data_IF_914736169415
#
_entry.id   IF_914736169415
#
_cell.length_a   1.000
_cell.length_b   1.000
_cell.length_c   1.000
_cell.angle_alpha   90.00
_cell.angle_beta   90.00
_cell.angle_gamma   90.00
#
_symmetry.space_group_name_H-M   'P 1'
#
loop_
_entity.id
_entity.type
_entity.pdbx_description
1 polymer ?
#
# COMPACT_ATOMS: atom_id res chain seq x y z
N UNK A 1 4.35 8.83 -19.16
CA UNK A 1 4.73 9.36 -18.15
C UNK A 1 6.46 8.58 -17.99
N UNK A 2 7.50 9.10 -17.73
CA UNK A 2 8.60 7.99 -17.21
C UNK A 2 8.57 7.75 -15.57
N UNK A 3 8.07 7.32 -15.25
CA UNK A 3 8.39 6.82 -13.79
C UNK A 3 8.44 5.27 -13.62
N UNK A 4 9.81 4.79 -13.07
CA UNK A 4 9.80 3.54 -13.25
C UNK A 4 9.19 3.03 -11.95
N UNK A 5 8.57 1.38 -12.35
CA UNK A 5 7.68 0.62 -11.91
C UNK A 5 9.02 -0.81 -11.11
N UNK A 6 8.19 -0.56 -9.68
CA UNK A 6 8.96 -1.63 -9.08
C UNK A 6 7.68 -2.52 -7.95
N UNK A 7 7.79 -4.16 -8.45
CA UNK A 7 6.77 -4.56 -8.17
C UNK A 7 7.41 -5.43 -6.71
N UNK A 8 5.91 -5.49 -5.85
CA UNK A 8 6.73 -6.49 -5.04
C UNK A 8 5.80 -7.78 -4.87
N UNK A 9 6.35 -9.29 -4.41
CA UNK A 9 6.03 -10.52 -4.85
C UNK A 9 6.07 -11.37 -3.73
N UNK A 10 4.92 -12.05 -3.07
CA UNK A 10 5.45 -13.07 -2.57
C UNK A 10 6.28 -14.49 -3.44
N UNK A 11 6.63 -15.69 -2.63
CA UNK A 11 7.51 -16.45 -3.18
C UNK A 11 6.71 -17.12 -4.37
N UNK A 12 5.00 -17.36 -4.17
CA UNK A 12 4.51 -18.32 -5.46
C UNK A 12 3.67 -17.28 -6.50
N UNK A 13 4.05 -16.03 -6.52
CA UNK A 13 3.93 -14.91 -7.30
C UNK A 13 5.32 -14.71 -7.79
N UNK A 14 6.39 -15.18 -8.07
CA UNK A 14 7.65 -15.05 -9.00
C UNK A 14 7.31 -14.82 -10.26
N UNK A 15 6.65 -15.91 -10.61
CA UNK A 15 6.41 -15.30 -12.24
C UNK A 15 4.98 -15.03 -12.72
N UNK A 16 4.42 -14.17 -11.72
CA UNK A 16 3.43 -13.35 -11.72
C UNK A 16 3.39 -12.19 -12.81
N UNK A 17 2.41 -11.85 -13.71
CA UNK A 17 2.96 -10.74 -14.80
C UNK A 17 3.10 -9.21 -14.47
N UNK A 18 2.67 -9.12 -13.65
CA UNK A 18 3.09 -7.43 -12.85
C UNK A 18 4.39 -7.84 -12.43
N UNK A 19 4.80 -9.06 -11.81
CA UNK A 19 6.59 -8.77 -11.78
C UNK A 19 7.47 -8.80 -12.68
N UNK A 20 6.57 -9.48 -13.98
CA UNK A 20 7.72 -9.85 -15.08
C UNK A 20 7.60 -8.17 -16.19
N UNK A 21 6.66 -7.32 -16.11
CA UNK A 21 6.14 -6.38 -16.54
C UNK A 21 6.68 -4.89 -15.73
N UNK A 22 7.47 -5.04 -14.50
CA UNK A 22 7.83 -3.75 -13.60
C UNK A 22 9.44 -4.13 -14.31
N UNK A 23 9.96 -2.91 -13.69
CA UNK A 23 11.35 -2.50 -14.27
C UNK A 23 12.70 -2.95 -13.21
N UNK A 24 11.97 -3.28 -12.05
CA UNK A 24 12.22 -4.13 -10.72
C UNK A 24 11.47 -4.72 -10.13
N UNK A 25 11.76 -6.01 -9.02
CA UNK A 25 10.87 -6.70 -8.43
C UNK A 25 11.48 -6.77 -7.26
N UNK A 26 10.93 -6.80 -6.30
CA UNK A 26 11.33 -7.63 -4.37
C UNK A 26 10.31 -8.47 -3.97
N UNK A 27 10.93 -9.38 -3.40
CA UNK A 27 10.24 -10.49 -3.13
C UNK A 27 9.96 -10.38 -1.51
N UNK A 28 8.76 -10.45 -1.21
CA UNK A 28 8.47 -9.34 0.07
C UNK A 28 7.95 -10.85 1.39
N UNK A 29 7.86 -11.75 0.60
CA UNK A 29 7.82 -12.92 1.67
C UNK A 29 7.42 -14.19 1.08
N UNK A 30 6.51 -15.30 1.89
CA UNK A 30 5.84 -16.61 1.41
C UNK A 30 4.02 -16.23 1.52
N UNK A 31 3.99 -16.79 0.87
CA UNK A 31 2.43 -17.43 -0.09
C UNK A 31 1.00 -16.75 0.93
N UNK A 32 1.50 -16.98 1.97
CA UNK A 32 0.59 -15.82 2.88
C UNK A 32 0.28 -14.91 3.49
N UNK A 33 -0.56 -13.90 3.10
CA UNK A 33 -0.61 -12.49 2.95
C UNK A 33 -0.09 -11.65 3.93
N UNK A 34 -0.46 -12.54 5.06
CA UNK A 34 -0.15 -11.82 6.48
C UNK A 34 1.33 -11.74 6.58
N UNK A 35 2.21 -12.44 5.81
CA UNK A 35 3.67 -12.85 6.31
C UNK A 35 4.06 -12.14 4.58
N UNK A 36 3.06 -11.14 3.89
CA UNK A 36 3.67 -10.82 2.67
C UNK A 36 3.14 -9.34 2.28
N UNK A 37 2.03 -9.88 1.85
CA UNK A 37 1.40 -8.23 1.21
C UNK A 37 0.55 -7.60 2.12
N UNK A 38 0.27 -8.36 3.43
CA UNK A 38 -0.45 -7.17 4.30
C UNK A 38 0.63 -6.86 5.43
N UNK A 39 1.76 -7.23 5.14
CA UNK A 39 2.96 -6.77 6.18
C UNK A 39 4.02 -5.77 6.04
N UNK A 40 3.06 -4.59 7.18
CA UNK A 40 3.88 -3.03 6.51
C UNK A 40 5.09 -2.78 6.33
N UNK A 41 6.37 -3.85 7.41
CA UNK A 41 7.91 -3.29 7.36
C UNK A 41 8.06 -4.37 5.93
N UNK A 42 7.08 -5.20 5.55
CA UNK A 42 8.05 -5.68 4.18
C UNK A 42 7.71 -4.83 3.16
N UNK A 43 6.74 -4.48 3.21
CA UNK A 43 6.07 -2.85 1.46
C UNK A 43 7.15 -2.16 1.80
N UNK A 44 7.64 -1.01 2.94
CA UNK A 44 7.93 0.02 3.24
C UNK A 44 9.77 -0.26 3.17
N UNK A 45 9.79 -1.61 3.40
CA UNK A 45 11.62 -1.75 3.57
C UNK A 45 11.95 -2.47 1.82
N UNK A 46 10.80 -3.03 1.58
CA UNK A 46 11.03 -2.92 -0.14
C UNK A 46 11.18 -1.80 -1.14
N UNK A 47 10.25 -0.44 -0.92
CA UNK A 47 9.96 0.48 -0.95
C UNK A 47 11.52 1.54 -1.31
N UNK A 48 12.19 1.17 0.12
CA UNK A 48 13.34 1.77 0.36
C UNK A 48 14.56 1.47 -0.02
N UNK A 49 14.55 -0.14 -0.01
CA UNK A 49 15.89 -1.16 -0.80
C UNK A 49 15.82 -0.60 -2.13
N UNK A 50 14.78 0.13 -2.69
CA UNK A 50 14.79 0.24 -4.50
C UNK A 50 14.57 1.63 -4.27
N UNK A 51 14.77 2.60 -3.71
CA UNK A 51 14.51 4.00 -3.42
C UNK A 51 13.31 4.44 -3.65
N UNK A 52 12.58 4.09 -3.90
CA UNK A 52 10.94 4.63 -4.35
C UNK A 52 10.73 5.71 -3.61
N UNK A 53 9.85 6.51 -4.31
CA UNK A 53 9.54 7.61 -3.83
C UNK A 53 8.14 7.86 -3.41
N UNK A 54 7.55 6.83 -3.63
CA UNK A 54 6.13 6.69 -3.38
C UNK A 54 5.52 5.51 -3.49
N UNK A 55 4.19 4.84 -3.18
CA UNK A 55 3.68 3.54 -3.08
C UNK A 55 2.18 3.70 -3.22
N UNK A 56 1.52 2.91 -4.24
CA UNK A 56 0.59 3.06 -5.07
C UNK A 56 -0.19 1.40 -4.05
N UNK A 57 -1.24 1.26 -3.41
CA UNK A 57 -1.29 -0.10 -3.21
C UNK A 57 -2.69 -0.47 -3.95
N UNK A 58 -2.70 -0.05 -4.84
CA UNK A 58 -3.99 -0.44 -5.87
C UNK A 58 -5.18 -0.83 -5.13
N UNK A 59 -5.96 -1.87 -4.88
CA UNK A 59 -6.76 -1.79 -4.12
C UNK A 59 -7.18 -3.35 -3.38
N UNK A 60 -7.96 -3.18 -2.37
CA UNK A 60 -7.72 -4.08 -1.68
C UNK A 60 -6.34 -4.25 -0.48
N UNK A 61 -6.44 -5.04 -0.02
CA UNK A 61 -4.99 -5.01 1.09
C UNK A 61 -4.62 -4.33 1.73
N UNK A 62 -3.55 -3.39 1.80
CA UNK A 62 -3.41 -2.38 2.27
C UNK A 62 -4.34 -0.72 1.77
N UNK A 63 -4.82 -0.84 0.80
CA UNK A 63 -5.07 0.44 0.03
C UNK A 63 -6.29 1.29 0.67
N UNK A 64 -7.07 0.58 2.02
CA UNK A 64 -7.95 1.44 2.80
C UNK A 64 -7.59 0.96 4.23
N UNK A 65 -6.17 0.80 4.39
CA UNK A 65 -5.60 0.56 5.59
C UNK A 65 -5.27 2.46 5.55
N UNK A 66 -6.01 3.32 7.05
CA UNK A 66 -5.55 4.35 6.99
C UNK A 66 -4.05 4.05 8.29
N UNK A 67 -3.68 3.23 9.19
CA UNK A 67 -2.53 2.43 9.85
C UNK A 67 -1.08 2.98 8.87
N UNK A 68 -1.67 1.75 8.00
CA UNK A 68 -0.63 1.84 6.58
C UNK A 68 0.16 3.24 6.12
N UNK A 69 -0.98 3.62 5.56
CA UNK A 69 -1.05 4.96 4.63
C UNK A 69 -0.22 6.15 5.53
N UNK A 70 -0.62 6.56 6.84
CA UNK A 70 0.38 6.61 7.73
C UNK A 70 1.77 6.52 8.18
N UNK A 71 1.70 4.74 8.36
CA UNK A 71 2.96 4.06 8.24
C UNK A 71 4.35 4.98 7.21
N UNK A 72 4.04 4.70 6.00
CA UNK A 72 4.26 5.37 4.46
C UNK A 72 5.11 6.54 4.57
N UNK A 73 3.63 7.19 4.94
CA UNK A 73 4.09 9.00 5.17
C UNK A 73 5.58 9.37 6.22
N UNK A 74 5.11 8.40 7.27
CA UNK A 74 6.32 8.90 8.43
C UNK A 74 7.64 8.19 7.93
N UNK A 75 7.72 7.10 7.17
CA UNK A 75 8.78 6.59 6.40
C UNK A 75 9.14 7.82 5.51
N UNK A 76 8.74 8.78 4.86
CA UNK A 76 9.57 9.68 4.25
C UNK A 76 8.83 9.11 2.92
N UNK A 77 7.67 8.63 2.30
CA UNK A 77 7.48 8.28 0.91
C UNK A 77 5.87 8.73 0.79
N UNK A 78 5.59 8.35 -0.39
CA UNK A 78 4.07 9.41 -0.62
C UNK A 78 3.18 8.24 -0.41
N UNK A 79 2.04 8.35 0.05
CA UNK A 79 1.45 7.20 -0.45
C UNK A 79 -0.05 7.63 -1.39
N UNK A 80 -0.03 6.90 -2.45
CA UNK A 80 -0.85 7.48 -3.71
C UNK A 80 -2.10 6.93 -3.11
N UNK A 81 -3.05 7.78 -2.02
CA UNK A 81 -4.20 7.61 -1.69
C UNK A 81 -4.79 9.06 -1.00
N UNK A 82 -5.99 8.66 -0.35
CA UNK A 82 -6.83 9.63 0.26
C UNK A 82 -5.54 9.66 1.39
N UNK A 83 -5.98 10.74 2.11
CA UNK A 83 -5.35 11.43 3.68
C UNK A 83 -5.38 9.86 4.63
N UNK A 84 -4.38 9.44 5.83
CA UNK A 84 -4.53 8.48 6.54
C UNK A 84 -5.72 8.74 6.95
N UNK A 85 -6.37 9.78 7.68
CA UNK A 85 -7.35 10.15 8.61
C UNK A 85 -9.05 10.26 7.69
N UNK A 86 -8.93 10.57 6.46
CA UNK A 86 -9.94 10.07 5.98
C UNK A 86 -10.27 8.88 5.80
N UNK A 87 -8.99 7.52 5.48
CA UNK A 87 -8.97 6.26 5.39
C UNK A 87 -9.77 5.85 6.69
N UNK A 88 -9.61 6.05 8.12
CA UNK A 88 -10.29 5.64 9.24
C UNK A 88 -11.68 6.08 9.71
N UNK A 89 -11.39 7.62 9.32
CA UNK A 89 -12.97 8.04 9.25
C UNK A 89 -14.01 7.29 8.53
N UNK A 90 -14.06 6.83 7.34
CA UNK A 90 -14.69 6.28 5.95
C UNK A 90 -14.60 4.90 5.89
N UNK A 91 -13.50 4.41 6.90
CA UNK A 91 -14.00 2.88 7.56
C UNK A 91 -14.56 2.39 8.96
N UNK A 92 -14.62 3.42 9.54
CA UNK A 92 -16.07 3.53 10.69
C UNK A 92 -16.96 3.60 10.27
N UNK A 93 -18.08 2.50 10.24
CA UNK A 93 -19.31 3.18 9.93
C UNK A 93 -20.37 4.17 10.45
N UNK A 94 -20.22 3.87 11.76
CA UNK A 94 -20.41 5.19 12.97
C UNK A 94 -20.11 6.66 12.58
N UNK A 95 -19.37 6.60 12.57
CA UNK A 95 -18.77 8.44 12.50
C UNK A 95 -18.78 8.78 10.76
N UNK A 96 -18.76 7.66 9.80
CA UNK A 96 -19.23 7.96 8.46
C UNK A 96 -20.30 8.46 8.47
N UNK A 97 -21.26 7.74 9.17
CA UNK A 97 -22.84 8.48 8.89
C UNK A 97 -22.92 9.74 9.50
N UNK A 98 -22.06 9.44 10.60
CA UNK A 98 -22.16 10.98 11.24
C UNK A 98 -21.94 12.05 10.75
N UNK A 99 -20.62 11.75 10.08
CA UNK A 99 -20.29 13.14 9.22
C UNK A 99 -20.89 13.41 7.72
N UNK A 100 -21.43 12.37 7.12
CA UNK A 100 -22.38 11.93 6.01
C UNK A 100 -23.77 13.01 6.34
N UNK A 101 -24.38 12.76 7.41
CA UNK A 101 -25.34 13.36 8.25
C UNK A 101 -25.02 15.60 8.22
N UNK A 102 -23.94 15.55 8.82
CA UNK A 102 -23.33 16.94 9.06
C UNK A 102 -23.08 17.60 7.64
N UNK A 103 -22.37 16.87 6.16
CA UNK A 103 -22.88 17.33 5.17
C UNK A 103 -23.96 17.12 4.11
N UNK A 104 -25.15 17.36 4.63
CA UNK A 104 -26.04 17.52 4.60
C UNK A 104 -26.81 16.46 3.35
#
# INVERSE_FOLDING_TARGET
MQISAVAVYSDVDSESPHVLMADEAILIGPANPSESYLDFDKIVDAAKQTNSDAIHPGYGFLSENGDFAKYVNDSDLVFIGPDPDTIKLMGDKAESKKMMAEAG
#
